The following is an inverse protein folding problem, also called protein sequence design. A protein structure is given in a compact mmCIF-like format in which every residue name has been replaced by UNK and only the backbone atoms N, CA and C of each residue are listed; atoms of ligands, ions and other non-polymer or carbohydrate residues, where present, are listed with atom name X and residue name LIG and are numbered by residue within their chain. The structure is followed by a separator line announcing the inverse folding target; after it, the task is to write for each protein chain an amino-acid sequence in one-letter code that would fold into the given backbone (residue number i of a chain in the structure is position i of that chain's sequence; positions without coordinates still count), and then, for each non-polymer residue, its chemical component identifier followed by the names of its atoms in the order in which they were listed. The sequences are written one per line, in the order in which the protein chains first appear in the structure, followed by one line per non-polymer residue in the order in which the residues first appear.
data_IF_509892405079
#
_entry.id   IF_509892405079
#
_cell.length_a   1.000
_cell.length_b   1.000
_cell.length_c   1.000
_cell.angle_alpha   90.00
_cell.angle_beta   90.00
_cell.angle_gamma   90.00
#
_symmetry.space_group_name_H-M   'P 1'
#
loop_
_entity.id
_entity.type
_entity.pdbx_description
1 polymer ?
#
# COMPACT_ATOMS: atom_id res chain seq x y z
N UNK A 1 -0.14 -15.42 -5.61
CA UNK A 1 -1.48 -14.80 -5.91
C UNK A 1 -2.41 -14.20 -5.15
N UNK A 2 -2.13 -13.35 -4.01
CA UNK A 2 -3.48 -13.42 -2.96
C UNK A 2 -4.73 -12.52 -3.04
N UNK A 3 -4.91 -12.16 -5.10
CA UNK A 3 -6.25 -12.16 -5.14
C UNK A 3 -6.86 -10.75 -4.69
N UNK A 4 -5.98 -9.57 -3.85
CA UNK A 4 -6.16 -8.77 -3.06
C UNK A 4 -6.53 -7.68 -4.77
N UNK A 5 -8.32 -7.43 -4.31
CA UNK A 5 -8.74 -6.34 -5.14
C UNK A 5 -9.30 -5.09 -4.72
N UNK A 6 -9.27 -4.65 -3.64
CA UNK A 6 -9.16 -3.21 -3.30
C UNK A 6 -7.98 -3.33 -2.11
N UNK A 7 -7.63 -2.07 -1.29
CA UNK A 7 -6.91 -1.39 -0.51
C UNK A 7 -7.71 -0.39 -0.07
N UNK A 8 -7.77 0.22 1.42
CA UNK A 8 -8.10 1.16 1.99
C UNK A 8 -7.31 1.90 2.66
N UNK A 9 -7.28 3.20 2.88
CA UNK A 9 -5.84 4.05 3.57
C UNK A 9 -5.65 3.52 4.99
N UNK A 10 -6.24 2.76 5.58
CA UNK A 10 -5.98 2.25 6.58
C UNK A 10 -5.30 0.57 6.90
N UNK A 11 -5.19 0.38 5.32
CA UNK A 11 -4.36 -1.06 5.30
C UNK A 11 -2.86 -0.80 5.55
N UNK A 12 -2.35 0.04 5.55
CA UNK A 12 -0.76 0.28 6.18
C UNK A 12 -0.42 1.14 6.92
N UNK A 13 -1.25 2.55 6.51
CA UNK A 13 -1.38 3.51 7.46
C UNK A 13 -1.62 3.49 8.27
N UNK A 14 -1.82 4.39 9.60
CA UNK A 14 -3.04 4.94 10.48
C UNK A 14 -3.11 6.50 10.28
N UNK A 15 -4.27 6.31 9.98
CA UNK A 15 -4.89 7.36 9.78
C UNK A 15 -5.36 8.45 10.63
N UNK A 16 -5.34 7.89 12.06
CA UNK A 16 -5.39 8.90 13.32
C UNK A 16 -3.85 9.18 13.80
N UNK A 17 -2.66 8.67 13.18
CA UNK A 17 -1.40 9.59 12.83
C UNK A 17 -0.39 9.82 11.35
N UNK A 18 -1.24 10.92 11.23
CA UNK A 18 -0.13 11.35 9.78
C UNK A 18 0.90 11.22 9.72
N UNK A 19 1.59 11.24 10.91
CA UNK A 19 3.23 11.41 11.01
C UNK A 19 3.78 10.21 11.54
N UNK A 20 2.77 8.54 11.62
CA UNK A 20 3.13 7.43 11.72
C UNK A 20 4.22 6.93 10.28
N UNK A 21 5.02 6.58 10.80
CA UNK A 21 6.21 5.76 9.63
C UNK A 21 6.24 4.15 9.89
N UNK A 22 5.49 3.70 8.78
CA UNK A 22 5.44 1.79 9.52
C UNK A 22 6.95 1.41 8.43
N UNK A 23 7.78 1.45 9.41
CA UNK A 23 9.22 0.92 9.17
C UNK A 23 8.75 -0.78 8.77
N UNK A 24 8.77 -1.70 9.45
CA UNK A 24 7.96 -3.11 9.25
C UNK A 24 7.82 -3.36 7.59
N UNK A 25 7.03 -2.36 6.99
CA UNK A 25 6.51 -3.10 5.73
C UNK A 25 7.25 -2.10 4.85
N UNK A 26 8.60 -2.21 4.41
CA UNK A 26 9.42 -1.76 3.47
C UNK A 26 9.65 -2.26 1.84
N UNK A 27 9.42 -3.40 2.15
CA UNK A 27 9.48 -4.08 1.36
C UNK A 27 7.56 -5.10 0.61
N UNK A 28 6.91 -4.03 0.74
CA UNK A 28 5.57 -4.43 -0.10
C UNK A 28 5.54 -4.99 -1.65
N UNK A 29 5.34 -6.05 -2.05
CA UNK A 29 4.89 -6.39 -3.37
C UNK A 29 3.26 -7.19 -3.33
N UNK A 30 2.70 -6.73 -4.42
CA UNK A 30 1.38 -6.84 -5.06
C UNK A 30 1.29 -6.67 -6.61
N UNK A 31 2.80 -7.47 -6.94
CA UNK A 31 2.94 -7.96 -8.25
C UNK A 31 1.26 -9.15 -8.25
N UNK A 32 1.22 -9.31 -9.47
CA UNK A 32 -0.09 -10.17 -9.82
C UNK A 32 -1.57 -10.19 -9.32
N UNK A 33 -1.50 -9.26 -8.34
CA UNK A 33 -2.57 -9.45 -6.97
C UNK A 33 -3.60 -7.99 -8.81
N UNK A 34 -4.93 -7.93 -8.75
CA UNK A 34 -5.84 -7.49 -9.62
C UNK A 34 -6.28 -6.31 -8.91
N UNK A 35 -5.17 -5.26 -8.75
CA UNK A 35 -5.42 -3.69 -7.74
C UNK A 35 -4.28 -2.89 -8.49
N UNK A 36 -5.30 -1.96 -8.75
CA UNK A 36 -4.39 -0.83 -9.07
C UNK A 36 -4.01 0.12 -7.90
N UNK A 37 -2.99 0.10 -8.39
CA UNK A 37 -2.14 0.79 -6.79
C UNK A 37 -2.54 2.31 -7.28
N UNK A 38 -2.55 3.03 -8.19
CA UNK A 38 -2.35 4.48 -8.24
C UNK A 38 -3.96 4.95 -8.16
N UNK A 39 -5.19 4.25 -7.71
CA UNK A 39 -6.11 4.24 -6.99
C UNK A 39 -6.04 4.79 -5.50
N UNK A 40 -4.82 3.91 -4.91
CA UNK A 40 -5.23 3.67 -3.58
C UNK A 40 -3.93 4.93 -3.08
N UNK A 41 -2.61 5.76 -3.55
CA UNK A 41 -1.77 6.58 -3.22
C UNK A 41 -1.93 6.59 -1.85
N UNK A 42 -2.82 7.31 -1.06
CA UNK A 42 -3.28 7.69 0.24
C UNK A 42 -2.70 6.27 1.27
N UNK A 43 -3.39 5.06 1.10
CA UNK A 43 -2.99 4.24 1.90
C UNK A 43 -1.20 3.83 1.59
N UNK A 44 -0.50 4.20 1.63
CA UNK A 44 0.78 4.08 1.06
C UNK A 44 1.79 5.45 1.55
N UNK A 45 1.44 6.33 1.70
CA UNK A 45 1.89 7.72 1.91
C UNK A 45 3.03 7.42 3.12
N UNK A 46 2.35 6.70 3.81
CA UNK A 46 3.15 6.33 5.05
C UNK A 46 4.35 5.84 5.35
N UNK A 47 4.83 4.88 4.11
CA UNK A 47 5.89 3.91 3.87
C UNK A 47 7.20 4.85 3.71
N UNK A 48 7.81 3.83 4.27
CA UNK A 48 9.15 4.63 3.84
C UNK A 48 9.67 4.19 2.37
N UNK A 49 8.98 3.09 1.88
CA UNK A 49 9.05 3.05 0.45
C UNK A 49 7.76 2.62 -0.57
N UNK A 50 7.59 2.91 -1.45
CA UNK A 50 6.30 3.05 -2.41
C UNK A 50 6.42 1.00 -2.82
N UNK A 51 5.13 0.54 -2.64
CA UNK A 51 4.88 -1.05 -3.01
C UNK A 51 5.13 -1.07 -4.28
N UNK A 52 5.64 -2.51 -4.69
CA UNK A 52 5.88 -2.66 -5.95
C UNK A 52 4.58 -3.32 -6.62
N UNK A 53 3.93 -2.68 -7.82
CA UNK A 53 3.03 -3.51 -8.30
C UNK A 53 3.32 -3.36 -9.53
N UNK A 54 2.36 -4.16 -10.91
CA UNK A 54 2.62 -3.74 -11.97
C UNK A 54 1.31 -3.30 -12.65
N UNK A 55 1.69 -1.65 -12.76
CA UNK A 55 0.21 -0.70 -13.49
C UNK A 55 -0.83 -1.85 -14.10
N UNK A 56 -1.91 -2.05 -14.22
CA UNK A 56 -2.99 -2.57 -14.97
C UNK A 56 -2.88 -1.07 -16.24
#
# INVERSE_FOLDING_TARGET
NNNIQSISQDTFCNTHDINYIRKALEDIRLDGNPVDINLYAQAYVCLPRLPIGTPV
#
